data_IF_904679957619
#
_entry.id   IF_904679957619
#
_cell.length_a   1.000
_cell.length_b   1.000
_cell.length_c   1.000
_cell.angle_alpha   90.00
_cell.angle_beta   90.00
_cell.angle_gamma   90.00
#
_symmetry.space_group_name_H-M   'P 1'
#
loop_
_entity.id
_entity.type
_entity.pdbx_description
1 polymer ?
#
# COMPACT_ATOMS: atom_id res chain seq x y z
N UNK A 1 -6.75 -13.00 9.66
CA UNK A 1 -6.59 -11.59 9.18
C UNK A 1 -4.83 -11.61 9.67
N UNK A 2 -3.94 -11.03 8.86
CA UNK A 2 -2.84 -10.49 9.42
C UNK A 2 -2.93 -9.16 9.19
N UNK A 3 -2.20 -7.95 10.07
CA UNK A 3 -2.18 -6.93 10.25
C UNK A 3 -0.58 -6.40 10.06
N UNK A 4 -0.07 -6.17 9.40
CA UNK A 4 1.19 -5.08 9.59
C UNK A 4 0.83 -3.69 9.45
N UNK A 5 1.83 -3.20 10.79
CA UNK A 5 2.11 -1.35 10.25
C UNK A 5 3.51 -1.09 10.58
N UNK A 6 3.80 -0.12 9.44
CA UNK A 6 4.71 0.33 8.86
C UNK A 6 4.91 2.12 9.71
N UNK A 7 4.98 2.31 10.72
CA UNK A 7 5.25 3.57 11.66
C UNK A 7 6.58 4.31 11.05
N UNK A 8 5.47 5.50 11.37
CA UNK A 8 6.93 6.87 10.92
C UNK A 8 8.40 6.29 11.25
N UNK A 9 8.62 6.29 12.53
CA UNK A 9 9.92 5.73 12.87
C UNK A 9 10.67 4.80 11.14
N UNK A 10 9.75 3.86 11.08
CA UNK A 10 10.40 2.74 10.29
C UNK A 10 10.84 3.68 8.88
N UNK A 11 9.86 4.32 8.50
CA UNK A 11 9.50 5.17 7.25
C UNK A 11 11.06 5.85 6.85
N UNK A 12 11.29 6.59 8.35
CA UNK A 12 12.38 7.79 8.24
C UNK A 12 13.60 6.84 8.16
N UNK A 13 14.15 5.86 8.82
CA UNK A 13 14.96 5.26 9.38
C UNK A 13 15.06 4.64 7.64
N UNK A 14 14.39 4.29 6.96
CA UNK A 14 14.73 3.60 5.61
C UNK A 14 14.38 4.83 4.15
N UNK A 15 14.51 5.96 4.89
CA UNK A 15 13.95 7.09 3.76
C UNK A 15 13.37 7.16 2.45
N UNK A 16 12.02 6.10 3.11
CA UNK A 16 11.38 5.42 1.70
C UNK A 16 11.14 6.68 1.10
N UNK A 17 11.46 6.70 0.06
CA UNK A 17 10.33 7.84 -0.95
C UNK A 17 9.27 7.04 -1.34
N UNK A 18 8.80 6.24 -1.66
CA UNK A 18 7.49 5.49 -2.45
C UNK A 18 7.33 4.38 -1.61
N UNK A 19 5.97 4.40 -1.82
CA UNK A 19 5.16 3.17 -0.78
C UNK A 19 6.20 1.62 -1.27
N UNK A 20 6.92 1.67 -2.40
CA UNK A 20 7.31 0.56 -2.60
C UNK A 20 8.71 0.39 -1.50
N UNK A 21 9.26 1.27 -1.53
CA UNK A 21 10.32 1.16 -0.32
C UNK A 21 9.86 1.09 1.07
N UNK A 22 9.13 1.76 0.94
CA UNK A 22 8.27 1.27 2.52
C UNK A 22 7.74 -0.22 3.03
N UNK A 23 7.55 -0.69 2.09
CA UNK A 23 6.87 -2.24 2.42
C UNK A 23 7.84 -3.06 2.35
N UNK A 24 9.02 -3.36 0.81
CA UNK A 24 9.68 -4.09 0.83
C UNK A 24 10.37 -4.94 1.81
N UNK A 25 10.36 -4.35 2.98
CA UNK A 25 10.35 -5.59 4.28
C UNK A 25 9.06 -6.15 4.98
N UNK A 26 8.26 -5.85 4.25
CA UNK A 26 6.77 -6.85 4.78
C UNK A 26 6.32 -7.74 4.03
N UNK A 27 6.12 -9.00 5.03
CA UNK A 27 5.85 -10.52 4.65
C UNK A 27 4.76 -10.44 3.55
N UNK A 28 4.95 -10.88 2.35
CA UNK A 28 3.82 -11.17 1.11
C UNK A 28 3.43 -9.79 0.66
N UNK A 29 4.04 -8.89 0.68
CA UNK A 29 4.44 -8.04 -0.35
C UNK A 29 5.20 -8.23 -1.37
N UNK A 30 4.64 -7.69 -2.51
CA UNK A 30 5.91 -8.05 -3.77
C UNK A 30 5.62 -6.41 -4.56
N UNK A 31 6.67 -5.65 -4.19
CA UNK A 31 7.01 -4.29 -4.64
C UNK A 31 7.64 -4.07 -5.43
N UNK A 32 7.53 -3.73 -6.48
CA UNK A 32 9.05 -3.98 -7.45
C UNK A 32 8.36 -4.16 -8.49
N UNK A 33 7.25 -4.95 -8.99
CA UNK A 33 6.91 -5.36 -10.19
C UNK A 33 8.03 -4.89 -12.21
N UNK A 34 8.02 -3.55 -11.67
CA UNK A 34 8.78 -2.84 -12.85
C UNK A 34 10.14 -2.36 -12.45
N UNK A 35 10.76 -2.79 -10.93
CA UNK A 35 12.36 -2.79 -10.49
C UNK A 35 12.02 -0.97 -10.34
N UNK A 36 13.09 -0.30 -10.85
CA UNK A 36 13.34 1.21 -10.64
C UNK A 36 12.32 1.81 -11.84
N UNK A 37 11.39 1.50 -11.91
CA UNK A 37 9.81 2.24 -12.39
C UNK A 37 9.16 2.79 -11.08
N UNK A 38 9.77 3.80 -11.02
CA UNK A 38 9.33 4.70 -9.76
C UNK A 38 8.04 5.87 -10.70
N UNK A 39 7.61 5.85 -11.41
CA UNK A 39 6.20 6.42 -12.43
C UNK A 39 4.92 5.95 -11.85
N UNK A 40 5.01 4.59 -11.42
CA UNK A 40 3.12 4.00 -10.88
C UNK A 40 3.62 3.29 -9.62
N UNK A 41 2.76 2.84 -8.81
CA UNK A 41 2.95 2.53 -7.66
C UNK A 41 2.26 0.54 -7.61
N UNK A 42 3.02 0.23 -8.12
CA UNK A 42 2.68 -1.14 -8.36
C UNK A 42 2.53 -2.11 -7.29
N UNK A 43 1.85 -2.90 -6.97
CA UNK A 43 1.69 -3.55 -5.84
C UNK A 43 0.78 -4.85 -5.81
N UNK A 44 1.38 -6.07 -5.56
CA UNK A 44 1.10 -7.12 -5.25
C UNK A 44 1.19 -7.80 -3.82
N UNK A 45 -0.37 -8.21 -3.46
CA UNK A 45 -0.34 -9.06 -1.72
C UNK A 45 -0.78 -10.60 -1.91
N UNK A 46 0.10 -11.20 -1.28
CA UNK A 46 -0.03 -12.50 -2.00
C UNK A 46 -0.38 -13.29 -3.09
N UNK A 47 0.37 -12.50 -3.83
CA UNK A 47 0.21 -12.59 -5.06
C UNK A 47 -1.08 -12.27 -6.39
N UNK A 48 -1.71 -11.47 -5.58
CA UNK A 48 -2.77 -10.69 -6.35
C UNK A 48 -2.46 -8.99 -6.56
N UNK A 49 -2.71 -8.36 -7.74
CA UNK A 49 -2.48 -7.10 -7.79
C UNK A 49 -2.96 -6.69 -7.35
N UNK A 50 -3.18 -5.76 -6.00
CA UNK A 50 -3.78 -4.36 -5.56
C UNK A 50 -3.97 -2.86 -5.47
N UNK A 51 -2.60 -2.97 -7.15
CA UNK A 51 -2.32 -1.07 -6.95
C UNK A 51 -4.14 -0.91 -7.72
N UNK A 52 -4.98 -1.43 -8.22
CA UNK A 52 -5.87 -0.86 -8.71
C UNK A 52 -7.11 -0.28 -7.97
N UNK A 53 -7.69 -1.81 -6.93
CA UNK A 53 -8.06 -1.65 -6.08
C UNK A 53 -8.09 -1.80 -4.33
N UNK A 54 -6.62 -1.83 -4.15
CA UNK A 54 -6.95 -2.13 -2.86
C UNK A 54 -5.59 -1.26 -1.95
N UNK A 55 -5.30 -0.11 -2.37
CA UNK A 55 -4.63 0.94 -2.12
C UNK A 55 -5.76 2.08 -1.36
N UNK A 56 -5.64 2.37 -0.17
CA UNK A 56 -6.63 3.25 0.57
C UNK A 56 -5.90 4.45 1.06
N UNK A 57 -6.23 6.01 1.80
CA UNK A 57 -5.80 6.76 2.26
C UNK A 57 -6.96 6.92 2.95
N UNK A 58 -6.65 6.94 4.60
CA UNK A 58 -7.76 7.50 5.70
C UNK A 58 -8.59 6.65 5.80
N UNK A 59 -8.50 5.15 5.36
CA UNK A 59 -9.90 4.33 5.04
C UNK A 59 -10.56 4.57 3.85
N UNK A 60 -10.38 5.19 3.18
CA UNK A 60 -10.88 5.61 2.02
C UNK A 60 -10.13 5.05 0.22
N UNK A 61 -10.88 4.29 0.04
CA UNK A 61 -10.35 3.49 -1.26
C UNK A 61 -9.77 4.25 -2.15
N UNK A 62 -8.98 4.73 -2.79
CA UNK A 62 -7.71 5.30 -4.13
C UNK A 62 -8.26 4.53 -5.41
N UNK A 63 -9.15 5.35 -6.23
CA UNK A 63 -9.66 4.86 -7.34
C UNK A 63 -8.84 5.09 -8.20
N UNK A 64 -7.88 4.32 -8.64
CA UNK A 64 -7.11 3.84 -9.74
C UNK A 64 -7.66 3.36 -11.01
N UNK A 65 -7.19 4.11 -11.85
CA UNK A 65 -7.93 3.51 -13.13
C UNK A 65 -6.80 3.01 -14.64
N UNK A 66 -6.66 2.57 -15.51
CA UNK A 66 -5.06 2.64 -16.54
C UNK A 66 -4.15 2.98 -15.90
N UNK A 67 -3.68 4.03 -16.19
CA UNK A 67 -2.44 4.95 -16.01
C UNK A 67 -2.65 5.56 -14.95
N UNK A 68 -3.83 6.38 -14.76
CA UNK A 68 -3.95 7.17 -13.50
C UNK A 68 -3.92 6.66 -11.75
N UNK A 69 -3.13 6.83 -11.34
CA UNK A 69 -2.75 6.21 -10.04
C UNK A 69 -2.80 7.70 -9.39
N UNK A 70 -3.39 7.17 -8.16
CA UNK A 70 -3.22 8.17 -6.83
C UNK A 70 -1.64 7.57 -6.18
N UNK A 71 -0.92 9.00 -6.14
CA UNK A 71 0.28 8.81 -5.41
C UNK A 71 0.18 9.42 -4.19
N UNK A 72 1.16 8.95 -3.23
CA UNK A 72 0.47 9.57 -1.79
C UNK A 72 1.98 10.08 -1.26
N UNK A 73 3.35 10.92 -1.27
CA UNK A 73 4.08 11.37 -0.56
C UNK A 73 4.25 10.42 0.87
N UNK A 74 5.48 9.88 0.68
CA UNK A 74 5.49 8.67 2.22
C UNK A 74 5.97 9.53 3.57
N UNK A 75 6.30 10.77 3.23
CA UNK A 75 6.88 12.18 3.83
C UNK A 75 5.42 12.49 4.56
N UNK A 76 4.26 12.43 3.72
CA UNK A 76 3.11 13.07 4.18
C UNK A 76 2.48 12.07 5.32
N UNK A 77 2.66 10.61 5.13
CA UNK A 77 2.42 9.57 5.78
C UNK A 77 3.06 9.61 7.70
N UNK A 78 1.84 9.63 8.61
CA UNK A 78 2.03 9.04 9.93
C UNK A 78 2.51 7.82 9.73
N UNK A 79 1.45 6.74 9.12
CA UNK A 79 2.13 5.21 8.91
C UNK A 79 1.33 4.39 7.86
N UNK A 80 1.43 3.12 7.46
CA UNK A 80 1.31 2.47 6.72
C UNK A 80 0.49 1.30 7.01
N UNK A 81 -0.58 0.96 6.80
CA UNK A 81 -1.18 -0.28 7.47
C UNK A 81 -1.49 -1.06 6.20
N UNK A 82 -0.84 -2.45 6.26
CA UNK A 82 -1.23 -3.87 5.04
C UNK A 82 -1.83 -4.47 6.00
N UNK A 83 -3.25 -4.86 5.21
CA UNK A 83 -4.11 -6.07 5.93
C UNK A 83 -3.80 -7.00 5.20
N UNK A 84 -3.29 -8.33 5.07
CA UNK A 84 -3.01 -9.75 4.34
C UNK A 84 -4.77 -10.65 4.55
N UNK A 85 -4.88 -10.75 3.13
CA UNK A 85 -6.00 -11.18 2.95
C UNK A 85 -7.54 -10.67 2.65
N UNK A 86 -8.68 -11.10 2.91
CA UNK A 86 -9.86 -10.82 2.29
C UNK A 86 -10.46 -10.20 3.89
N UNK A 87 -10.82 -8.93 3.23
CA UNK A 87 -11.07 -7.17 3.91
C UNK A 87 -12.68 -7.05 3.46
N UNK A 88 -12.98 -7.79 2.89
CA UNK A 88 -14.48 -7.41 2.35
C UNK A 88 -15.76 -7.43 3.39
N UNK A 89 -15.78 -7.56 4.25
CA UNK A 89 -16.55 -7.59 5.52
C UNK A 89 -16.38 -5.88 5.99
N UNK A 90 -15.45 -5.67 6.07
CA UNK A 90 -15.05 -4.26 6.75
C UNK A 90 -15.28 -3.00 5.33
N UNK A 91 -14.49 -3.32 4.24
CA UNK A 91 -14.16 -2.49 3.45
C UNK A 91 -14.67 -2.61 1.94
N UNK A 92 -15.59 -3.62 1.91
CA UNK A 92 -16.40 -3.79 0.82
C UNK A 92 -15.73 -4.23 -0.49
N UNK A 93 -16.40 -4.51 -1.08
CA UNK A 93 -15.50 -5.31 -2.87
C UNK A 93 -14.23 -4.86 -2.90
N UNK A 94 -13.59 -5.73 -2.44
CA UNK A 94 -12.18 -5.48 -2.54
C UNK A 94 -11.15 -6.69 -3.52
N UNK A 95 -9.76 -6.62 -2.89
CA UNK A 95 -9.11 -7.80 -3.42
C UNK A 95 -8.72 -8.65 -2.67
N UNK A 96 -8.54 -9.66 -3.56
CA UNK A 96 -8.48 -11.01 -2.03
C UNK A 96 -7.57 -11.23 -1.87
N UNK A 97 -6.08 -10.51 -2.43
CA UNK A 97 -4.77 -10.38 -1.43
C UNK A 97 -4.49 -9.34 -0.59
N UNK A 98 -5.98 -8.70 0.01
CA UNK A 98 -6.13 -7.99 0.83
C UNK A 98 -5.74 -6.45 0.76
N UNK A 99 -5.36 -5.26 1.86
CA UNK A 99 -5.44 -3.95 1.31
C UNK A 99 -4.01 -3.67 1.53
N UNK A 100 -3.56 -2.06 1.40
CA UNK A 100 -2.71 -1.11 1.83
C UNK A 100 -3.38 0.10 2.22
N UNK A 101 -3.60 0.39 3.56
CA UNK A 101 -4.21 2.15 3.92
C UNK A 101 -3.02 2.79 4.66
N UNK A 102 -2.99 4.08 3.55
CA UNK A 102 -2.34 4.77 4.05
C UNK A 102 -2.71 6.07 5.11
N UNK A 103 -1.79 6.08 6.05
CA UNK A 103 -2.35 7.05 6.89
C UNK A 103 -1.99 8.43 6.61
N UNK A 104 -3.02 9.42 7.01
CA UNK A 104 -1.95 10.65 6.90
C UNK A 104 -1.54 11.19 8.06
N UNK A 105 -0.26 12.24 8.15
CA UNK A 105 -0.34 13.00 9.43
C UNK A 105 -1.08 14.12 10.01
N UNK A 106 -0.89 14.53 11.03
CA UNK A 106 -2.24 14.99 11.60
C UNK A 106 -1.35 16.52 12.05
#
# INVERSE_FOLDING_TARGET
QSITVVGRQQLDTQNAQTLTQATQYVAGTYAGTFGADTRLDFFQLRGFVVSDYGLYLNGLQLLNYGFAYSRVDTFGLERIELLRGPSAVLFGAGNPGGLINQISKR
#
